data_IF_097561460100
#
_entry.id   IF_097561460100
#
_cell.length_a   1.000
_cell.length_b   1.000
_cell.length_c   1.000
_cell.angle_alpha   90.00
_cell.angle_beta   90.00
_cell.angle_gamma   90.00
#
_symmetry.space_group_name_H-M   'P 1'
#
loop_
_entity.id
_entity.type
_entity.pdbx_description
1 polymer ?
#
# COMPACT_ATOMS: atom_id res chain seq x y z
N UNK A 1 -11.92 9.64 4.59
CA UNK A 1 -10.74 9.63 4.18
C UNK A 1 -10.58 8.61 3.14
N UNK A 2 -11.48 7.85 2.67
CA UNK A 2 -11.28 6.81 1.24
C UNK A 2 -12.07 7.70 0.25
N UNK A 3 -12.13 7.91 -1.16
CA UNK A 3 -12.79 9.02 -1.60
C UNK A 3 -13.19 8.05 -3.14
N UNK A 4 -14.45 8.08 -4.00
CA UNK A 4 -14.67 7.70 -5.13
C UNK A 4 -13.61 8.27 -6.01
N UNK A 5 -14.09 7.72 -7.58
CA UNK A 5 -13.34 8.37 -8.89
C UNK A 5 -14.05 9.77 -8.96
N UNK A 6 -15.30 9.70 -8.93
CA UNK A 6 -16.23 11.00 -9.30
C UNK A 6 -16.27 11.97 -8.34
N UNK A 7 -15.58 12.07 -7.17
CA UNK A 7 -15.70 12.39 -5.84
C UNK A 7 -13.65 13.24 -5.97
N UNK A 8 -12.88 12.53 -6.59
CA UNK A 8 -11.87 13.01 -7.04
C UNK A 8 -11.96 13.82 -8.62
N UNK A 9 -12.81 13.56 -8.90
CA UNK A 9 -12.73 14.31 -10.49
C UNK A 9 -13.72 15.79 -9.88
N UNK A 10 -14.18 15.81 -8.68
CA UNK A 10 -14.69 16.99 -8.18
C UNK A 10 -13.70 17.90 -8.01
N UNK A 11 -12.84 17.17 -6.52
CA UNK A 11 -11.69 17.80 -6.66
C UNK A 11 -10.73 18.39 -7.49
N UNK A 12 -10.32 17.29 -8.43
CA UNK A 12 -9.83 17.82 -9.45
C UNK A 12 -10.34 19.25 -10.23
N UNK A 13 -11.74 19.68 -9.73
CA UNK A 13 -12.33 21.00 -10.85
C UNK A 13 -12.49 21.96 -9.70
N UNK A 14 -12.02 21.98 -8.35
CA UNK A 14 -12.45 23.03 -7.96
C UNK A 14 -11.05 24.36 -8.05
N UNK A 15 -12.03 25.25 -8.54
CA UNK A 15 -11.61 26.65 -8.74
C UNK A 15 -10.81 27.31 -7.14
N UNK A 16 -11.12 27.14 -6.08
CA UNK A 16 -11.12 28.40 -5.28
C UNK A 16 -9.25 27.69 -4.83
N UNK A 17 -9.07 26.52 -5.42
CA UNK A 17 -7.87 25.69 -4.62
C UNK A 17 -6.71 25.49 -6.00
N UNK A 18 -5.35 25.84 -6.04
CA UNK A 18 -5.02 25.18 -6.87
C UNK A 18 -4.68 23.78 -6.77
N UNK A 19 -4.98 22.65 -7.86
CA UNK A 19 -4.53 21.45 -7.76
C UNK A 19 -3.53 20.64 -8.88
N UNK A 20 -2.94 20.38 -8.25
CA UNK A 20 -1.62 20.01 -9.68
C UNK A 20 -1.29 18.24 -9.15
N UNK A 21 -1.35 17.52 -9.97
CA UNK A 21 -0.94 16.22 -10.58
C UNK A 21 0.03 15.87 -10.46
N UNK A 22 0.72 15.20 -10.16
CA UNK A 22 1.98 14.82 -9.95
C UNK A 22 2.00 12.93 -10.54
N UNK A 23 2.37 12.49 -11.47
CA UNK A 23 2.83 11.25 -12.27
C UNK A 23 3.64 10.84 -11.10
N UNK A 24 4.02 9.63 -10.10
CA UNK A 24 4.94 8.54 -9.65
C UNK A 24 5.19 8.11 -10.11
N UNK A 25 4.84 7.92 -11.74
CA UNK A 25 5.98 7.08 -12.34
C UNK A 25 6.87 7.48 -12.98
N UNK A 26 8.16 6.46 -13.09
CA UNK A 26 9.35 6.62 -13.88
C UNK A 26 9.86 5.49 -14.59
N UNK A 27 10.48 5.96 -15.30
CA UNK A 27 11.32 5.04 -16.53
C UNK A 27 12.70 4.30 -15.74
N UNK A 28 12.24 2.85 -15.30
CA UNK A 28 13.46 2.13 -14.62
C UNK A 28 14.55 1.93 -15.34
N UNK A 29 14.98 1.61 -16.32
CA UNK A 29 15.70 1.67 -17.28
C UNK A 29 16.59 3.14 -17.10
N UNK A 30 16.34 4.03 -16.80
CA UNK A 30 17.40 5.49 -16.79
C UNK A 30 17.29 5.79 -15.43
N UNK A 31 16.36 5.46 -14.59
CA UNK A 31 16.80 6.19 -13.05
C UNK A 31 16.37 4.99 -12.02
N UNK A 32 17.01 5.18 -11.14
CA UNK A 32 16.84 4.32 -9.78
C UNK A 32 15.39 5.17 -9.33
N UNK A 33 14.73 3.78 -7.99
CA UNK A 33 13.83 4.62 -7.09
C UNK A 33 13.91 5.82 -6.71
N UNK A 34 15.02 5.57 -5.67
CA UNK A 34 15.21 6.68 -4.73
C UNK A 34 15.86 7.91 -5.67
N UNK A 35 16.24 8.04 -7.04
CA UNK A 35 16.08 9.37 -7.58
C UNK A 35 15.14 9.80 -8.39
N UNK A 36 13.89 9.10 -8.82
CA UNK A 36 13.06 9.05 -9.38
C UNK A 36 11.78 9.82 -7.88
N UNK A 37 12.10 9.23 -6.52
CA UNK A 37 11.34 9.97 -5.75
C UNK A 37 12.27 11.58 -5.24
N UNK A 38 13.28 11.86 -5.33
CA UNK A 38 14.03 12.82 -4.81
C UNK A 38 13.54 13.59 -5.97
N UNK A 39 13.52 13.47 -7.60
CA UNK A 39 13.07 14.34 -8.17
C UNK A 39 11.53 14.93 -8.12
N UNK A 40 10.64 13.60 -7.98
CA UNK A 40 9.42 14.41 -7.13
C UNK A 40 9.16 14.92 -6.32
N UNK A 41 10.27 14.83 -5.39
CA UNK A 41 10.03 16.14 -3.95
C UNK A 41 10.49 17.32 -4.46
N UNK A 42 11.61 17.28 -5.00
CA UNK A 42 12.05 18.48 -5.80
C UNK A 42 11.08 19.51 -6.22
N UNK A 43 10.01 18.53 -7.64
CA UNK A 43 9.17 19.34 -8.11
C UNK A 43 8.26 19.16 -7.72
N UNK A 44 7.38 18.80 -6.33
CA UNK A 44 6.37 19.09 -5.47
C UNK A 44 6.70 20.89 -4.50
N UNK A 45 7.79 20.41 -3.92
CA UNK A 45 8.40 21.80 -3.29
C UNK A 45 8.07 23.18 -4.42
N UNK A 46 8.26 23.32 -5.49
CA UNK A 46 8.49 24.20 -6.17
C UNK A 46 7.27 24.76 -6.82
N UNK A 47 6.18 23.86 -6.62
CA UNK A 47 4.87 24.32 -6.74
C UNK A 47 4.18 24.40 -5.49
N UNK A 48 4.23 24.13 -4.20
CA UNK A 48 4.17 24.26 -3.71
C UNK A 48 4.27 25.76 -3.06
N UNK A 49 5.82 26.26 -3.47
CA UNK A 49 5.95 27.55 -2.87
C UNK A 49 5.30 28.55 -4.05
N UNK A 50 4.83 27.73 -5.14
CA UNK A 50 4.08 28.88 -6.33
C UNK A 50 2.74 29.13 -5.64
N UNK A 51 2.47 28.17 -4.74
CA UNK A 51 0.50 28.37 -3.96
C UNK A 51 -0.15 27.12 -4.66
N UNK A 52 0.13 26.22 -4.72
CA UNK A 52 -0.19 24.78 -4.93
C UNK A 52 -0.48 24.25 -3.67
N UNK A 53 -2.00 24.21 -3.20
CA UNK A 53 -2.62 23.62 -2.09
C UNK A 53 -3.28 22.19 -1.75
N UNK A 54 -2.96 21.61 -3.22
CA UNK A 54 -3.63 20.50 -3.08
C UNK A 54 -2.67 19.37 -4.49
N UNK A 55 -1.98 18.23 -4.00
CA UNK A 55 -1.18 17.63 -4.60
C UNK A 55 -1.82 16.27 -4.94
N UNK A 56 -2.06 15.64 -5.92
CA UNK A 56 -2.65 14.86 -6.39
C UNK A 56 -1.30 13.56 -6.91
N UNK A 57 -1.03 13.02 -6.49
CA UNK A 57 -0.01 11.91 -6.52
C UNK A 57 -0.68 10.63 -7.42
N UNK A 58 -0.15 10.36 -8.33
CA UNK A 58 -1.30 9.42 -9.04
C UNK A 58 -0.16 8.23 -10.08
N UNK A 59 -0.22 7.11 -9.61
CA UNK A 59 0.25 5.98 -10.37
C UNK A 59 -0.68 5.19 -11.74
N UNK A 60 -1.49 6.16 -12.36
CA UNK A 60 -2.16 5.51 -13.47
C UNK A 60 -1.25 5.77 -14.45
N UNK A 61 -1.21 5.15 -15.45
CA UNK A 61 -0.45 4.75 -16.81
C UNK A 61 0.56 3.91 -16.55
N UNK A 62 0.69 3.14 -15.84
CA UNK A 62 1.78 2.31 -15.51
C UNK A 62 1.51 1.44 -16.87
N UNK A 63 2.93 1.52 -17.47
CA UNK A 63 3.07 0.69 -18.87
C UNK A 63 4.41 -0.04 -18.97
N UNK A 64 4.68 -0.86 -20.00
CA UNK A 64 6.26 -2.13 -19.84
C UNK A 64 7.52 -1.20 -19.76
N UNK A 65 7.57 -0.09 -19.96
CA UNK A 65 8.51 1.09 -19.68
C UNK A 65 8.55 1.62 -18.09
N UNK A 66 7.04 1.88 -17.78
CA UNK A 66 7.50 2.76 -16.70
C UNK A 66 6.86 2.32 -15.43
N UNK A 67 7.50 1.71 -14.54
CA UNK A 67 6.97 1.22 -13.27
C UNK A 67 6.57 2.36 -12.23
N UNK A 68 6.34 2.27 -11.07
CA UNK A 68 5.70 3.37 -10.31
C UNK A 68 6.52 3.23 -9.08
N UNK A 69 6.17 4.45 -7.95
CA UNK A 69 6.71 4.41 -7.13
C UNK A 69 6.26 4.01 -5.93
N UNK A 70 5.94 2.91 -4.93
CA UNK A 70 5.17 2.44 -4.46
C UNK A 70 4.51 3.07 -3.43
N UNK A 71 2.88 3.74 -3.55
CA UNK A 71 2.60 4.49 -2.97
C UNK A 71 2.56 5.01 -1.11
N UNK A 72 3.07 4.03 -0.47
CA UNK A 72 3.27 4.36 0.95
C UNK A 72 4.92 5.31 0.68
N UNK A 73 5.81 5.08 0.11
CA UNK A 73 6.87 5.23 0.02
C UNK A 73 6.75 6.79 -0.72
N UNK A 74 5.86 6.71 -1.64
CA UNK A 74 5.70 8.16 -2.83
C UNK A 74 5.01 9.34 -1.34
N UNK A 75 4.10 8.77 -1.04
CA UNK A 75 3.42 9.73 0.70
C UNK A 75 4.38 9.77 1.29
N UNK A 76 5.17 9.33 1.81
CA UNK A 76 6.02 9.85 3.42
C UNK A 76 7.19 10.14 2.56
N UNK A 77 7.61 10.00 1.85
CA UNK A 77 8.95 10.56 1.01
C UNK A 77 8.37 11.59 1.34
N UNK A 78 7.25 12.50 0.47
CA UNK A 78 7.09 13.81 -0.22
C UNK A 78 6.12 14.62 1.22
N UNK A 79 5.69 13.85 1.95
CA UNK A 79 4.97 14.49 3.25
C UNK A 79 6.50 14.80 4.07
N UNK A 80 7.38 13.53 4.46
CA UNK A 80 8.41 14.34 5.11
C UNK A 80 9.54 15.19 4.39
N UNK A 81 9.51 15.33 3.77
CA UNK A 81 9.78 16.39 2.68
C UNK A 81 9.71 17.65 2.97
N UNK A 82 8.08 18.13 2.54
CA UNK A 82 7.84 19.02 2.95
C UNK A 82 7.34 19.26 4.30
N UNK A 83 7.95 18.61 5.36
CA UNK A 83 7.86 18.79 6.64
C UNK A 83 9.28 19.80 7.02
N UNK A 84 10.17 18.63 6.35
CA UNK A 84 11.69 19.50 6.43
C UNK A 84 11.93 20.78 6.06
N UNK A 85 11.08 21.24 5.00
CA UNK A 85 11.05 22.57 4.30
C UNK A 85 10.16 23.36 4.74
N UNK A 86 9.26 23.25 6.08
CA UNK A 86 7.95 23.70 6.42
C UNK A 86 6.62 24.03 5.62
N UNK A 87 6.63 23.43 4.62
CA UNK A 87 5.74 23.65 3.55
C UNK A 87 4.51 22.23 3.68
N UNK A 88 4.60 21.83 4.27
CA UNK A 88 3.60 20.28 4.91
C UNK A 88 2.24 21.12 5.11
N UNK A 89 2.28 22.43 5.99
CA UNK A 89 1.13 23.08 6.32
C UNK A 89 0.05 23.54 5.09
N UNK A 90 1.06 24.20 4.24
CA UNK A 90 0.42 24.79 3.28
C UNK A 90 -0.44 23.93 2.01
N UNK A 91 -0.31 22.59 2.09
CA UNK A 91 -0.70 22.04 1.05
C UNK A 91 -1.32 20.54 1.69
N UNK A 92 -2.39 19.81 1.08
CA UNK A 92 -3.04 18.48 1.31
C UNK A 92 -2.61 17.46 0.69
N UNK A 93 -2.15 16.30 0.43
CA UNK A 93 -1.67 15.01 -0.04
C UNK A 93 -2.43 14.44 -0.85
N UNK A 94 -3.00 14.32 -1.48
CA UNK A 94 -4.02 13.07 -2.08
C UNK A 94 -3.16 11.84 -2.82
N UNK A 95 -3.62 10.14 -2.54
CA UNK A 95 -2.82 9.65 -3.39
C UNK A 95 -3.91 8.85 -4.07
N UNK A 96 -3.75 8.89 -5.63
CA UNK A 96 -4.55 8.22 -6.57
C UNK A 96 -3.62 6.87 -6.59
N UNK A 97 -4.17 5.50 -6.04
CA UNK A 97 -3.16 4.54 -6.71
C UNK A 97 -4.13 3.27 -6.26
N UNK A 98 -3.70 2.21 -7.55
CA UNK A 98 -3.93 1.02 -7.72
C UNK A 98 -3.35 -0.03 -6.94
N UNK A 99 -2.38 0.61 -5.51
CA UNK A 99 -2.14 -0.15 -4.64
C UNK A 99 -2.78 -1.22 -3.35
N UNK A 100 -3.34 0.25 -2.57
CA UNK A 100 -4.21 0.35 -1.60
C UNK A 100 -5.70 -0.61 -2.28
N UNK A 101 -5.69 -1.42 -0.78
CA UNK A 101 -6.80 -2.48 -1.58
C UNK A 101 -7.39 -3.46 0.43
N UNK A 102 -6.29 -3.25 1.19
CA UNK A 102 -6.66 -3.68 2.39
C UNK A 102 -6.99 -2.32 3.17
N UNK A 103 -7.57 -2.62 4.58
CA UNK A 103 -7.75 -1.67 5.56
C UNK A 103 -6.34 -1.36 6.04
N UNK A 104 -5.52 -1.87 6.28
CA UNK A 104 -3.82 -1.73 6.86
C UNK A 104 -3.38 -0.57 6.16
N UNK A 105 -3.35 -0.98 4.62
CA UNK A 105 -2.91 0.04 3.23
C UNK A 105 -3.16 1.35 3.30
N UNK A 106 -4.60 1.56 3.74
CA UNK A 106 -5.29 2.86 4.26
C UNK A 106 -4.74 3.70 5.23
N UNK A 107 -4.49 2.55 6.65
CA UNK A 107 -4.23 3.31 7.75
C UNK A 107 -2.67 3.81 7.94
N UNK A 108 -2.24 2.86 7.09
CA UNK A 108 -0.16 3.19 6.58
C UNK A 108 -0.19 4.54 6.09
N UNK A 109 -1.37 4.62 4.90
CA UNK A 109 -1.34 5.62 3.84
C UNK A 109 -1.45 7.60 4.74
N UNK A 110 -2.52 6.97 5.61
CA UNK A 110 -3.06 8.37 6.51
C UNK A 110 -1.93 8.58 7.39
N UNK A 111 -1.65 7.48 8.49
CA UNK A 111 -0.41 8.14 9.39
C UNK A 111 0.44 8.28 8.55
N UNK A 112 1.18 7.98 7.61
CA UNK A 112 2.18 8.68 6.57
C UNK A 112 1.77 9.88 5.97
N UNK A 113 0.71 10.38 6.27
CA UNK A 113 0.58 11.62 6.08
C UNK A 113 -0.39 11.89 4.48
N UNK A 114 -1.07 10.97 3.71
CA UNK A 114 -1.77 10.88 3.06
C UNK A 114 -3.20 11.79 3.44
N UNK A 115 -3.83 12.57 3.36
CA UNK A 115 -4.98 13.18 3.38
C UNK A 115 -6.26 12.90 3.03
N UNK A 116 -5.98 12.19 1.83
CA UNK A 116 -7.05 11.58 1.64
C UNK A 116 -6.45 10.23 -0.04
N UNK A 117 -7.12 8.97 0.36
CA UNK A 117 -6.77 7.99 -1.16
C UNK A 117 -7.64 7.52 -1.80
N UNK A 118 -7.60 7.67 -2.76
CA UNK A 118 -8.53 7.00 -4.09
C UNK A 118 -8.09 5.66 -4.54
N UNK A 119 -8.74 4.58 -4.06
CA UNK A 119 -7.81 2.68 -4.75
C UNK A 119 -8.74 2.64 -6.50
N UNK A 120 -8.47 3.74 -6.91
CA UNK A 120 -8.76 3.57 -8.44
C UNK A 120 -9.11 2.17 -8.69
N UNK A 121 -7.90 1.10 -8.44
CA UNK A 121 -7.69 -0.01 -8.90
C UNK A 121 -9.19 -1.09 -8.71
N UNK A 122 -9.22 -0.62 -6.90
CA UNK A 122 -10.37 -1.48 -6.09
C UNK A 122 -11.62 -1.72 -7.02
N UNK A 123 -12.41 0.00 -7.46
CA UNK A 123 -13.35 0.35 -7.87
C UNK A 123 -13.54 0.18 -10.12
N UNK A 124 -12.30 -0.67 -10.16
CA UNK A 124 -12.38 -0.92 -11.80
C UNK A 124 -12.19 -2.74 -11.25
N UNK A 125 -11.89 -3.33 -10.39
CA UNK A 125 -11.96 -4.49 -10.31
C UNK A 125 -13.50 -4.99 -9.95
N UNK A 126 -14.55 -4.11 -8.88
CA UNK A 126 -15.49 -3.80 -8.28
C UNK A 126 -16.71 -4.16 -9.59
N UNK A 127 -16.61 -3.13 -10.71
CA UNK A 127 -16.90 -3.04 -12.00
C UNK A 127 -16.74 -3.96 -12.59
N UNK A 128 -15.39 -4.83 -12.80
CA UNK A 128 -15.22 -6.18 -13.03
C UNK A 128 -16.04 -7.06 -12.70
N UNK A 129 -15.85 -7.26 -11.31
CA UNK A 129 -16.78 -8.70 -10.58
C UNK A 129 -18.55 -8.35 -11.05
N UNK A 130 -18.87 -6.99 -11.16
CA UNK A 130 -20.63 -6.97 -11.55
C UNK A 130 -20.46 -7.10 -12.75
N UNK A 131 -19.86 -7.36 -13.98
CA UNK A 131 -19.59 -6.94 -15.26
C UNK A 131 -19.56 -8.68 -15.36
N UNK A 132 -19.22 -10.03 -14.85
CA UNK A 132 -18.61 -11.21 -14.68
C UNK A 132 -20.06 -11.87 -14.21
N UNK A 133 -20.83 -10.63 -13.12
CA UNK A 133 -21.88 -11.36 -12.44
C UNK A 133 -21.73 -12.33 -11.39
N UNK A 134 -20.29 -12.10 -10.90
CA UNK A 134 -19.55 -12.48 -9.47
C UNK A 134 -19.78 -11.67 -8.51
N UNK A 135 -20.91 -10.27 -8.63
CA UNK A 135 -21.52 -9.54 -7.63
C UNK A 135 -22.85 -9.13 -7.92
N UNK A 136 -23.61 -9.11 -7.43
CA UNK A 136 -25.01 -9.03 -7.58
C UNK A 136 -25.51 -7.69 -6.94
N UNK A 137 -24.54 -6.32 -6.93
CA UNK A 137 -25.20 -4.88 -6.88
C UNK A 137 -24.61 -4.22 -7.52
N UNK A 138 -25.54 -3.21 -7.88
CA UNK A 138 -25.18 -1.57 -7.96
C UNK A 138 -23.92 -0.76 -7.62
N UNK A 139 -23.11 -0.24 -8.81
CA UNK A 139 -21.65 -0.25 -8.91
C UNK A 139 -21.48 0.67 -8.00
N UNK A 140 -22.47 1.37 -7.96
CA UNK A 140 -22.67 2.76 -6.63
C UNK A 140 -22.75 2.49 -5.33
N UNK A 141 -23.62 1.18 -5.22
CA UNK A 141 -23.79 0.57 -3.79
C UNK A 141 -22.30 -0.12 -3.58
N UNK A 142 -21.83 -0.55 -4.30
CA UNK A 142 -20.57 -1.57 -4.35
C UNK A 142 -19.67 -0.30 -3.61
N UNK A 143 -19.52 0.44 -4.60
CA UNK A 143 -18.46 1.38 -3.74
C UNK A 143 -18.68 2.05 -2.62
N UNK A 144 -20.15 2.41 -2.04
CA UNK A 144 -20.59 2.84 -0.79
C UNK A 144 -20.05 1.89 -0.47
N UNK A 145 -20.08 0.92 -0.02
CA UNK A 145 -20.03 0.12 0.76
C UNK A 145 -18.62 -0.69 1.11
N UNK A 146 -17.68 -0.38 0.11
CA UNK A 146 -16.27 -0.17 -0.20
C UNK A 146 -16.02 0.74 1.32
N UNK A 147 -16.33 2.06 0.32
CA UNK A 147 -16.12 3.27 1.38
C UNK A 147 -16.22 3.27 3.01
N UNK A 148 -17.32 2.82 2.88
CA UNK A 148 -18.12 2.12 4.46
C UNK A 148 -17.45 1.59 5.31
N UNK A 149 -17.03 0.45 4.21
CA UNK A 149 -15.62 -0.72 5.23
C UNK A 149 -14.65 -0.24 5.97
N UNK A 150 -14.07 0.09 4.54
CA UNK A 150 -12.65 0.38 4.78
C UNK A 150 -12.54 2.14 5.65
N UNK A 151 -13.74 3.37 5.91
CA UNK A 151 -13.66 3.84 6.72
C UNK A 151 -13.79 3.65 8.46
N UNK A 152 -14.45 2.25 8.40
CA UNK A 152 -14.85 1.62 9.76
C UNK A 152 -13.81 1.15 10.00
N UNK A 153 -13.46 0.36 9.47
CA UNK A 153 -11.93 -0.05 9.53
C UNK A 153 -10.93 0.68 10.02
N UNK A 154 -10.58 1.74 9.58
CA UNK A 154 -9.48 2.96 9.64
C UNK A 154 -9.48 3.66 11.00
N UNK A 155 -10.86 3.53 11.75
CA UNK A 155 -11.62 3.76 12.69
C UNK A 155 -11.36 2.83 13.55
N UNK A 156 -11.80 1.59 13.53
CA UNK A 156 -11.02 0.21 14.44
C UNK A 156 -9.61 0.33 14.65
N UNK A 157 -8.85 0.38 13.71
CA UNK A 157 -7.02 0.80 13.42
C UNK A 157 -6.98 1.65 14.77
N UNK A 158 -7.20 2.97 14.52
CA UNK A 158 -7.24 4.25 15.14
C UNK A 158 -7.35 4.12 16.57
N UNK A 159 -8.53 3.49 16.86
CA UNK A 159 -8.98 3.25 18.38
C UNK A 159 -7.98 2.08 19.03
N UNK A 160 -7.51 1.38 18.33
CA UNK A 160 -6.68 0.52 19.27
C UNK A 160 -5.52 1.17 20.23
N UNK A 161 -4.92 2.39 19.36
CA UNK A 161 -4.09 3.11 19.66
C UNK A 161 -4.94 4.60 21.01
N UNK A 162 -6.22 4.74 20.96
CA UNK A 162 -6.56 5.44 21.90
C UNK A 162 -7.30 7.02 20.83
N UNK A 163 -6.63 6.06 19.58
CA UNK A 163 -6.99 8.16 18.73
C UNK A 163 -8.47 8.37 18.37
N UNK A 164 -9.17 9.10 18.88
CA UNK A 164 -10.67 9.56 18.32
C UNK A 164 -10.39 10.08 17.30
N UNK A 165 -9.53 11.08 16.38
CA UNK A 165 -10.22 11.96 15.41
C UNK A 165 -8.82 11.63 14.22
N UNK A 166 -9.56 11.78 12.81
CA UNK A 166 -8.47 11.19 11.78
C UNK A 166 -7.71 12.11 11.78
N UNK A 167 -7.57 13.59 12.03
CA UNK A 167 -6.75 14.30 11.86
C UNK A 167 -5.55 14.61 12.87
N UNK A 168 -5.80 13.88 13.84
CA UNK A 168 -4.79 13.24 14.75
C UNK A 168 -3.66 11.88 14.34
N UNK A 169 -4.61 11.33 13.94
CA UNK A 169 -4.11 9.88 13.24
C UNK A 169 -3.21 10.58 12.05
N UNK A 170 -3.35 11.39 11.40
CA UNK A 170 -3.01 11.64 10.06
C UNK A 170 -1.61 12.38 10.34
N UNK A 171 -0.57 11.76 9.38
CA UNK A 171 1.06 11.80 10.29
C UNK A 171 1.60 11.50 11.52
N UNK A 172 0.80 10.75 11.71
CA UNK A 172 1.53 10.33 13.24
C UNK A 172 2.23 9.33 13.38
N UNK A 173 2.55 8.53 12.53
CA UNK A 173 3.35 7.78 12.00
C UNK A 173 3.31 6.13 13.32
N UNK A 174 2.19 5.74 14.07
CA UNK A 174 1.61 4.81 15.07
C UNK A 174 1.87 3.34 14.53
N UNK A 175 2.99 3.32 14.15
CA UNK A 175 3.48 1.78 13.52
C UNK A 175 4.68 1.55 13.97
N UNK A 176 5.28 0.19 13.95
CA UNK A 176 6.47 -0.05 13.72
C UNK A 176 6.81 -0.91 12.60
N UNK A 177 8.41 -0.55 12.40
CA UNK A 177 9.06 -1.14 11.03
C UNK A 177 9.56 -2.43 10.91
N UNK A 178 9.67 -3.38 10.77
CA UNK A 178 10.41 -4.45 10.98
C UNK A 178 10.98 -5.11 9.57
N UNK A 179 12.37 -4.95 9.81
CA UNK A 179 13.19 -5.50 8.53
C UNK A 179 13.30 -4.51 6.73
N UNK A 180 13.18 -3.21 8.23
CA UNK A 180 13.47 -2.13 7.07
C UNK A 180 14.98 -1.26 7.55
N UNK A 181 16.24 -1.12 6.58
CA UNK A 181 17.26 -0.69 7.28
C UNK A 181 16.89 0.98 7.55
N UNK A 182 18.05 1.13 8.92
CA UNK A 182 17.67 2.62 9.55
C UNK A 182 18.11 3.58 8.43
N UNK A 183 18.73 3.61 7.16
CA UNK A 183 18.68 4.63 6.05
C UNK A 183 17.33 4.40 5.32
N UNK A 184 16.73 3.85 5.28
CA UNK A 184 15.31 4.19 4.45
C UNK A 184 14.17 4.66 5.71
N UNK A 185 14.11 4.39 6.71
CA UNK A 185 13.18 4.86 8.05
C UNK A 185 13.75 5.98 7.90
N UNK A 186 15.22 6.69 8.65
CA UNK A 186 15.45 8.19 8.77
C UNK A 186 15.23 8.63 7.40
N UNK A 187 15.38 8.68 6.04
CA UNK A 187 15.19 9.03 5.19
C UNK A 187 13.42 9.34 4.69
N UNK A 188 12.47 8.39 4.46
CA UNK A 188 11.55 8.04 4.64
C UNK A 188 9.93 8.22 5.61
N UNK A 189 10.67 7.00 6.29
CA UNK A 189 9.72 7.29 7.26
C UNK A 189 10.10 7.67 8.76
N UNK A 190 10.57 8.67 8.94
CA UNK A 190 11.10 9.30 10.07
C UNK A 190 10.82 9.61 11.07
N UNK A 191 11.04 8.64 12.61
CA UNK A 191 10.81 8.53 13.42
C UNK A 191 9.70 7.68 14.05
N UNK A 192 9.23 6.59 12.96
CA UNK A 192 9.32 5.13 12.98
C UNK A 192 10.10 4.28 13.58
N UNK A 193 9.80 3.42 14.67
CA UNK A 193 10.44 2.45 15.31
C UNK A 193 10.87 1.16 14.06
N UNK A 194 11.92 0.77 14.20
CA UNK A 194 12.73 -0.10 13.66
C UNK A 194 13.88 -1.01 14.41
N UNK A 195 13.15 -2.21 15.31
CA UNK A 195 14.81 -2.66 15.71
C UNK A 195 15.52 -3.72 15.33
N UNK A 196 14.92 -3.85 13.76
CA UNK A 196 15.77 -5.02 13.03
C UNK A 196 16.32 -4.66 11.65
N UNK A 197 16.99 -4.38 11.67
CA UNK A 197 17.61 -3.92 10.44
C UNK A 197 17.49 -4.81 9.01
N UNK A 198 17.42 -3.95 7.97
CA UNK A 198 17.04 -5.29 6.78
C UNK A 198 16.94 -4.58 5.40
N UNK A 199 15.96 -4.50 4.83
CA UNK A 199 16.09 -4.26 3.35
C UNK A 199 16.19 -2.49 2.98
N UNK A 200 16.83 -2.35 1.81
CA UNK A 200 16.86 -0.63 1.59
C UNK A 200 16.29 -0.69 0.39
N UNK A 201 16.39 0.24 -0.32
CA UNK A 201 15.47 1.45 -1.38
C UNK A 201 15.76 0.02 -2.10
N UNK A 202 17.10 0.32 -3.03
CA UNK A 202 17.76 -0.54 -3.68
C UNK A 202 17.41 -2.24 -4.10
N UNK A 203 16.38 -3.33 -2.67
CA UNK A 203 15.78 -4.30 -2.60
C UNK A 203 14.73 -4.17 -3.08
N UNK A 204 13.73 -3.25 -2.47
CA UNK A 204 12.65 -2.68 -3.00
C UNK A 204 12.16 -2.64 -4.45
N UNK A 205 13.09 -1.73 -4.90
CA UNK A 205 13.52 -1.49 -6.46
C UNK A 205 13.66 -2.92 -7.61
N UNK A 206 14.37 -3.91 -6.58
CA UNK A 206 14.75 -5.32 -7.27
C UNK A 206 13.53 -5.84 -7.60
N UNK A 207 12.73 -5.77 -6.25
CA UNK A 207 11.14 -6.54 -6.13
C UNK A 207 10.68 -5.75 -6.92
N UNK A 208 10.39 -4.97 -6.64
CA UNK A 208 9.40 -4.53 -7.35
C UNK A 208 9.07 -4.73 -9.19
N UNK A 209 10.42 -4.20 -9.54
CA UNK A 209 11.02 -4.24 -11.01
C UNK A 209 10.61 -5.91 -11.68
N UNK A 210 11.57 -7.01 -11.04
CA UNK A 210 10.89 -8.20 -11.02
C UNK A 210 9.64 -8.47 -11.25
N UNK A 211 8.53 -7.66 -9.68
CA UNK A 211 6.95 -7.83 -9.97
C UNK A 211 6.90 -7.23 -11.44
N UNK A 212 7.23 -6.33 -12.31
CA UNK A 212 6.72 -5.53 -13.16
C UNK A 212 6.65 -6.28 -13.93
N UNK A 213 8.04 -6.65 -14.11
CA UNK A 213 8.59 -7.55 -15.18
C UNK A 213 7.73 -9.03 -15.91
N UNK A 214 7.38 -9.29 -14.85
CA UNK A 214 6.62 -10.39 -14.31
C UNK A 214 4.96 -10.36 -15.34
N UNK A 215 4.49 -9.08 -14.63
CA UNK A 215 3.13 -8.60 -14.81
C UNK A 215 2.76 -8.46 -16.28
N UNK A 216 3.75 -7.66 -16.69
CA UNK A 216 4.05 -7.79 -18.35
C UNK A 216 4.11 -8.53 -19.36
N UNK A 217 4.72 -9.69 -18.76
CA UNK A 217 5.44 -10.69 -19.63
C UNK A 217 4.13 -12.00 -19.50
N UNK A 218 3.61 -11.94 -18.51
CA UNK A 218 2.41 -12.86 -18.31
C UNK A 218 1.29 -12.82 -18.89
N UNK A 219 1.21 -14.38 -19.91
CA UNK A 219 0.14 -14.53 -20.71
C UNK A 219 -1.07 -14.83 -19.86
N UNK A 220 -0.68 -15.13 -19.06
CA UNK A 220 -2.24 -15.90 -17.83
C UNK A 220 -3.24 -14.27 -17.84
N UNK A 221 -4.40 -15.00 -17.79
CA UNK A 221 -5.52 -14.06 -17.45
C UNK A 221 -6.28 -13.79 -15.99
N UNK A 222 -5.52 -14.83 -15.66
CA UNK A 222 -6.21 -14.69 -14.48
C UNK A 222 -4.63 -14.54 -12.90
N UNK A 223 -5.20 -14.15 -11.69
CA UNK A 223 -4.22 -13.84 -10.67
C UNK A 223 -4.14 -15.06 -9.89
N UNK A 224 -2.59 -15.37 -9.72
CA UNK A 224 -1.82 -16.10 -8.57
C UNK A 224 -2.48 -16.32 -7.64
N UNK A 225 -2.92 -17.85 -7.34
CA UNK A 225 -3.58 -17.87 -5.58
C UNK A 225 -2.29 -17.92 -4.43
N UNK A 226 -1.32 -16.91 -4.08
CA UNK A 226 -0.29 -17.27 -3.22
C UNK A 226 -0.50 -18.06 -2.39
N UNK A 227 -2.02 -18.17 -1.41
CA UNK A 227 -2.29 -19.11 -0.44
C UNK A 227 -1.84 -18.30 0.65
N UNK A 228 -1.56 -17.00 0.88
CA UNK A 228 -0.91 -15.68 1.87
C UNK A 228 -1.76 -16.35 3.23
N UNK A 229 -3.61 -16.12 3.43
CA UNK A 229 -4.47 -16.84 4.46
C UNK A 229 -4.83 -17.88 4.38
N UNK A 230 -4.35 -19.32 3.80
CA UNK A 230 -4.71 -20.34 3.83
C UNK A 230 -4.09 -20.90 2.78
N UNK A 231 -3.67 -22.52 3.40
CA UNK A 231 -2.25 -23.11 2.71
C UNK A 231 -2.93 -23.72 1.30
N UNK A 232 -1.81 -23.91 0.20
CA UNK A 232 -2.17 -24.26 -0.87
C UNK A 232 -0.73 -24.69 -1.08
N UNK A 233 -0.82 -25.73 -1.79
CA UNK A 233 0.18 -26.75 -2.17
C UNK A 233 1.10 -26.02 -3.23
N UNK A 234 2.45 -25.80 -2.98
CA UNK A 234 3.47 -25.39 -3.90
C UNK A 234 3.20 -23.79 -4.00
N UNK A 235 2.80 -23.60 -2.55
CA UNK A 235 2.48 -21.95 -2.66
C UNK A 235 3.37 -21.11 -1.64
N UNK A 236 2.56 -20.25 -1.01
CA UNK A 236 3.10 -19.83 0.59
C UNK A 236 3.73 -20.86 1.94
N UNK A 237 4.57 -20.67 2.29
CA UNK A 237 4.89 -21.54 3.69
C UNK A 237 4.36 -21.56 5.20
N UNK A 238 3.32 -22.08 4.88
CA UNK A 238 2.82 -22.19 6.26
C UNK A 238 3.39 -23.17 7.59
N UNK A 239 3.58 -22.98 8.85
CA UNK A 239 3.95 -23.04 9.73
C UNK A 239 3.35 -24.24 9.84
N UNK A 240 1.83 -24.60 10.35
CA UNK A 240 0.72 -25.49 9.71
C UNK A 240 0.09 -25.90 8.68
N UNK A 241 0.80 -26.73 7.99
CA UNK A 241 0.34 -27.51 7.17
C UNK A 241 -0.24 -28.75 6.91
N UNK A 242 -1.10 -29.05 6.35
CA UNK A 242 -1.94 -30.53 6.32
C UNK A 242 -1.03 -31.72 6.74
N UNK A 243 0.71 -32.08 6.74
CA UNK A 243 1.42 -32.91 6.72
C UNK A 243 2.08 -32.81 8.61
N UNK A 244 1.99 -31.62 8.76
CA UNK A 244 2.83 -31.04 10.18
C UNK A 244 1.17 -31.55 10.90
N UNK A 245 0.34 -31.28 10.92
CA UNK A 245 -1.73 -31.49 11.62
C UNK A 245 -1.65 -33.02 11.13
N UNK A 246 -1.31 -33.75 10.33
CA UNK A 246 -1.68 -35.42 10.00
C UNK A 246 -0.97 -35.83 11.06
N UNK A 247 1.01 -35.64 11.40
CA UNK A 247 1.62 -36.26 11.87
C UNK A 247 1.67 -36.05 13.53
N UNK A 248 1.43 -34.96 13.73
CA UNK A 248 1.06 -34.48 15.34
C UNK A 248 -0.59 -35.09 15.86
N UNK A 249 -1.60 -35.55 14.89
CA UNK A 249 -2.45 -36.35 15.20
C UNK A 249 -2.33 -37.57 15.58
N UNK A 250 -2.18 -37.99 14.64
CA UNK A 250 -1.24 -39.64 15.08
C UNK A 250 -0.48 -39.71 15.79
N UNK A 251 0.39 -39.00 16.42
CA UNK A 251 1.71 -39.18 17.19
C UNK A 251 1.08 -38.91 18.81
N UNK A 252 -0.12 -38.16 18.72
CA UNK A 252 -1.46 -38.01 19.92
C UNK A 252 -2.31 -39.36 20.17
N UNK A 253 -3.06 -39.21 18.72
CA UNK A 253 -3.89 -40.49 18.84
C UNK A 253 -3.24 -42.28 19.60
N UNK A 254 -2.33 -42.13 18.99
CA UNK A 254 -1.71 -43.30 19.29
C UNK A 254 -0.64 -43.55 20.13
N UNK A 255 -0.17 -42.44 20.76
CA UNK A 255 0.80 -42.18 21.80
C UNK A 255 2.49 -42.61 20.95
N UNK A 256 2.93 -42.58 19.88
CA UNK A 256 3.29 -42.77 19.19
C UNK A 256 4.89 -41.75 18.96
N UNK A 257 5.22 -41.81 19.74
CA UNK A 257 6.77 -41.09 19.56
C UNK A 257 7.57 -41.35 18.22
N UNK A 258 7.43 -41.95 17.40
CA UNK A 258 8.02 -42.24 15.86
C UNK A 258 7.42 -40.90 14.88
N UNK A 259 5.95 -41.07 15.26
CA UNK A 259 5.19 -40.04 14.49
C UNK A 259 5.26 -38.00 15.22
N UNK A 260 5.64 -38.72 16.14
CA UNK A 260 6.17 -37.22 16.61
C UNK A 260 7.57 -36.57 16.93
N UNK A 261 8.25 -37.66 15.85
CA UNK A 261 9.66 -37.52 15.46
C UNK A 261 9.02 -36.96 14.04
N UNK A 262 8.91 -37.41 13.69
CA UNK A 262 8.25 -36.26 11.99
C UNK A 262 7.88 -35.31 11.98
N UNK A 263 6.57 -34.99 13.22
CA UNK A 263 6.03 -34.20 12.94
C UNK A 263 7.31 -32.57 13.60
N UNK A 264 7.95 -32.97 14.39
CA UNK A 264 8.88 -32.49 14.84
C UNK A 264 9.97 -32.13 13.85
N UNK A 265 10.09 -32.53 12.69
CA UNK A 265 11.56 -32.70 12.04
C UNK A 265 10.60 -32.09 10.57
N UNK A 266 9.53 -31.14 10.59
CA UNK A 266 8.70 -30.60 9.77
C UNK A 266 8.57 -28.90 10.37
N UNK A 267 8.75 -29.07 11.38
CA UNK A 267 8.42 -27.90 11.96
C UNK A 267 9.80 -27.43 12.70
#
# INVERSE_FOLDING_TARGET
PVISNEELFEVKALNKFQVKEFSILYDYSKKTLEKALDELCVKIEDEVKKGVSIIILSDKGVDEKNAYIPALLAVSGVHNHLVRKNLRTHTSLIIESGEPREIHHFACLLGYGATVINPYLVYESIQKLIANKDLNLSYEKAVENFIKASSSGIVKIASKMGVSTLQSYNGSALFECLGLSSKVIDKYFTSTTSRIEGMDLEDFEKELIALHKHAFNDTHKALDSKGIHGFRSAKEEHLIDPLVIFNLQQACRNKDYKSFKKYSALV
#
